data_IF_474099567255
#
_entry.id   IF_474099567255
#
_cell.length_a   1.000
_cell.length_b   1.000
_cell.length_c   1.000
_cell.angle_alpha   90.00
_cell.angle_beta   90.00
_cell.angle_gamma   90.00
#
_symmetry.space_group_name_H-M   'P 1'
#
loop_
_entity.id
_entity.type
_entity.pdbx_description
1 polymer ?
#
# COMPACT_ATOMS: atom_id res chain seq x y z
N UNK A 1 15.49 -6.40 27.48
CA UNK A 1 14.46 -6.06 29.10
C UNK A 1 14.37 -8.01 29.07
N UNK A 2 14.70 -8.57 29.89
CA UNK A 2 14.12 -10.06 30.36
C UNK A 2 13.12 -9.82 31.06
N UNK A 3 12.12 -10.67 30.05
CA UNK A 3 10.98 -10.92 31.22
C UNK A 3 11.08 -12.16 32.09
N UNK A 4 10.77 -12.49 33.70
CA UNK A 4 11.04 -13.33 34.50
C UNK A 4 9.59 -14.24 34.48
N UNK A 5 8.17 -13.66 33.30
CA UNK A 5 7.47 -14.64 33.14
C UNK A 5 7.65 -15.83 31.98
N UNK A 6 8.84 -15.25 30.86
CA UNK A 6 9.52 -16.15 30.06
C UNK A 6 10.29 -17.13 30.29
N UNK A 7 10.32 -18.09 28.85
CA UNK A 7 11.18 -18.69 29.39
C UNK A 7 12.48 -18.30 28.35
N UNK A 8 13.37 -19.03 28.40
CA UNK A 8 14.67 -17.75 28.05
C UNK A 8 14.39 -18.14 26.49
N UNK A 9 14.00 -19.72 25.99
CA UNK A 9 13.90 -19.01 24.45
C UNK A 9 12.97 -18.13 23.59
N UNK A 10 12.00 -17.78 24.26
CA UNK A 10 10.79 -17.03 24.41
C UNK A 10 11.52 -15.36 24.55
N UNK A 11 12.25 -14.83 25.62
CA UNK A 11 13.00 -13.81 25.49
C UNK A 11 14.13 -13.76 24.35
N UNK A 12 14.64 -14.71 23.94
CA UNK A 12 15.57 -14.61 22.80
C UNK A 12 14.44 -14.40 21.60
N UNK A 13 13.56 -14.97 20.98
CA UNK A 13 12.10 -14.32 20.09
C UNK A 13 11.79 -13.17 20.65
N UNK A 14 11.45 -12.86 21.46
CA UNK A 14 10.73 -11.36 21.88
C UNK A 14 11.68 -9.72 21.03
N UNK A 15 13.15 -10.41 22.32
CA UNK A 15 14.01 -9.81 21.68
C UNK A 15 14.22 -9.11 20.31
N UNK A 16 14.26 -10.34 19.52
CA UNK A 16 14.35 -9.70 18.22
C UNK A 16 13.60 -9.97 17.52
N UNK A 17 12.32 -9.77 17.76
CA UNK A 17 11.09 -9.36 17.63
C UNK A 17 10.88 -8.05 17.25
N UNK A 18 11.26 -7.66 18.78
CA UNK A 18 11.34 -5.72 19.11
C UNK A 18 12.33 -5.48 18.23
N UNK A 19 13.32 -5.77 17.94
CA UNK A 19 14.70 -5.30 17.07
C UNK A 19 14.08 -5.52 15.20
N UNK A 20 13.53 -6.34 15.11
CA UNK A 20 13.13 -6.33 13.54
C UNK A 20 11.73 -5.16 13.61
N UNK A 21 10.70 -5.12 14.40
CA UNK A 21 10.18 -4.54 14.25
C UNK A 21 10.92 -2.78 14.38
N UNK A 22 11.26 -2.37 15.35
CA UNK A 22 12.59 -0.92 15.71
C UNK A 22 12.79 -0.95 13.66
N UNK A 23 13.78 -1.92 13.40
CA UNK A 23 14.34 -1.49 11.96
C UNK A 23 13.44 -1.54 10.75
N UNK A 24 12.34 -2.15 11.36
CA UNK A 24 11.29 -1.72 9.60
C UNK A 24 10.81 -0.14 9.98
N UNK A 25 10.91 0.29 11.38
CA UNK A 25 10.30 1.51 11.22
C UNK A 25 9.39 2.12 12.42
N UNK A 26 9.07 0.58 13.33
CA UNK A 26 8.51 1.14 14.71
C UNK A 26 7.02 0.97 14.63
N UNK A 27 6.44 1.69 14.30
CA UNK A 27 5.18 2.08 13.88
C UNK A 27 4.82 2.41 12.30
N UNK A 28 3.61 2.52 11.79
CA UNK A 28 2.68 2.77 10.70
C UNK A 28 3.47 4.05 10.43
N UNK A 29 3.68 4.16 9.15
CA UNK A 29 4.07 5.64 8.53
C UNK A 29 3.00 5.75 7.29
N UNK A 30 2.22 6.74 7.74
CA UNK A 30 0.48 7.04 6.99
C UNK A 30 1.52 8.02 5.90
N UNK A 31 0.87 8.14 4.64
CA UNK A 31 0.98 9.20 3.70
C UNK A 31 0.34 10.33 4.10
N UNK A 32 1.38 11.52 4.40
CA UNK A 32 0.80 12.69 4.71
C UNK A 32 0.49 13.38 3.23
N UNK A 33 -0.59 14.17 3.33
CA UNK A 33 -1.19 14.65 2.62
C UNK A 33 -1.36 16.05 2.99
N UNK A 34 -0.78 17.18 2.24
CA UNK A 34 -0.58 18.89 2.67
C UNK A 34 -1.90 19.54 2.48
N UNK A 35 -2.57 20.58 2.99
CA UNK A 35 -3.83 21.43 2.64
C UNK A 35 -3.72 21.42 1.46
N UNK A 36 -3.00 21.80 0.32
CA UNK A 36 -2.65 22.19 -0.93
C UNK A 36 -3.95 21.38 -1.78
N UNK A 37 -4.60 22.24 -2.86
CA UNK A 37 -5.63 21.45 -3.62
C UNK A 37 -5.11 21.84 -5.24
N UNK A 38 -4.90 20.29 -6.09
CA UNK A 38 -4.87 19.28 -5.51
C UNK A 38 -3.69 19.03 -4.67
N UNK A 39 -3.68 17.78 -3.75
CA UNK A 39 -2.39 17.41 -3.41
C UNK A 39 -1.79 16.19 -5.10
N UNK A 40 -0.41 16.60 -4.79
CA UNK A 40 0.45 15.58 -5.77
C UNK A 40 1.20 14.61 -5.15
N UNK A 41 0.71 13.43 -5.49
CA UNK A 41 1.76 12.30 -5.69
C UNK A 41 2.22 11.56 -6.69
N UNK A 42 3.53 11.64 -6.43
CA UNK A 42 4.38 10.92 -7.95
C UNK A 42 5.29 9.64 -7.57
N UNK A 43 5.07 9.19 -8.48
CA UNK A 43 5.44 7.22 -8.39
C UNK A 43 6.82 7.27 -9.65
N UNK A 44 7.59 6.67 -8.51
CA UNK A 44 8.89 6.64 -9.33
C UNK A 44 8.79 4.92 -9.61
N UNK A 45 9.94 5.04 -10.16
CA UNK A 45 10.47 3.05 -10.27
C UNK A 45 10.70 2.59 -11.62
N UNK A 46 11.30 1.27 -11.54
CA UNK A 46 11.91 0.66 -12.81
C UNK A 46 10.74 0.07 -13.37
N UNK A 47 10.90 -0.24 -14.82
CA UNK A 47 9.97 -0.81 -15.63
C UNK A 47 9.36 -1.75 -15.45
N UNK A 48 8.16 -2.38 -15.21
CA UNK A 48 7.97 -3.75 -14.10
C UNK A 48 7.75 -4.30 -12.99
N UNK A 49 8.20 -2.64 -12.31
CA UNK A 49 8.28 -2.82 -11.53
C UNK A 49 6.63 -2.71 -10.09
N UNK A 50 5.90 -2.32 -10.94
CA UNK A 50 4.56 -2.60 -10.09
C UNK A 50 3.93 -1.06 -10.57
N UNK A 51 4.60 -0.32 -10.93
CA UNK A 51 4.26 1.35 -10.66
C UNK A 51 2.79 1.60 -11.25
N UNK A 52 2.86 1.45 -12.44
CA UNK A 52 1.36 1.49 -12.86
C UNK A 52 0.20 1.44 -11.87
N UNK A 53 0.05 -0.06 -11.97
CA UNK A 53 -1.08 -0.67 -10.45
C UNK A 53 -0.55 -0.19 -9.50
N UNK A 54 -0.17 0.20 -8.99
CA UNK A 54 -0.02 0.69 -7.61
C UNK A 54 -0.50 2.23 -7.38
N UNK A 55 -0.90 2.94 -8.69
CA UNK A 55 -1.11 4.31 -9.10
C UNK A 55 -2.59 3.76 -8.91
N UNK A 56 -3.28 2.81 -9.93
CA UNK A 56 -4.28 2.71 -9.55
C UNK A 56 -4.77 1.92 -8.35
N UNK A 57 -4.16 1.21 -7.51
CA UNK A 57 -4.59 0.84 -6.75
C UNK A 57 -4.73 2.42 -5.56
N UNK A 58 -3.65 3.15 -5.57
CA UNK A 58 -3.60 4.16 -4.46
C UNK A 58 -4.80 4.86 -4.64
N UNK A 59 -5.21 5.04 -6.33
CA UNK A 59 -6.28 5.91 -6.39
C UNK A 59 -7.61 5.01 -6.17
N UNK A 60 -7.55 3.90 -5.89
CA UNK A 60 -8.86 3.08 -5.53
C UNK A 60 -9.11 3.51 -4.21
N UNK A 61 -7.77 3.44 -3.27
CA UNK A 61 -7.68 3.52 -1.98
C UNK A 61 -8.10 4.96 -1.36
N UNK A 62 -7.93 5.90 -2.14
CA UNK A 62 -8.10 7.24 -1.59
C UNK A 62 -9.61 7.94 -2.02
N UNK A 63 -9.85 7.08 -3.43
CA UNK A 63 -11.48 7.32 -3.66
C UNK A 63 -12.64 6.42 -2.84
N UNK A 64 -11.91 5.52 -1.81
CA UNK A 64 -12.31 4.51 -0.64
C UNK A 64 -12.64 5.40 0.40
N UNK A 65 -11.65 6.59 0.79
CA UNK A 65 -11.55 7.50 1.63
C UNK A 65 -11.93 8.61 1.57
N UNK A 66 -12.71 9.11 0.61
CA UNK A 66 -13.70 9.79 0.21
C UNK A 66 -12.81 10.64 -0.42
N UNK A 67 -11.84 11.02 -1.14
CA UNK A 67 -10.97 12.19 -1.81
C UNK A 67 -11.62 11.25 -3.24
N UNK A 68 -11.44 12.47 -4.21
CA UNK A 68 -11.42 12.63 -5.81
C UNK A 68 -10.23 12.41 -6.42
N UNK A 69 -9.45 11.16 -6.86
CA UNK A 69 -8.30 11.32 -7.32
C UNK A 69 -8.18 11.31 -8.94
N UNK A 70 -7.30 11.83 -9.90
CA UNK A 70 -6.86 11.66 -11.02
C UNK A 70 -5.54 11.36 -11.32
N UNK A 71 -5.45 10.25 -12.02
CA UNK A 71 -4.13 9.84 -12.51
C UNK A 71 -3.76 11.03 -13.91
N UNK A 72 -2.29 10.56 -13.88
CA UNK A 72 -1.68 11.42 -14.83
C UNK A 72 -0.68 10.29 -15.68
N UNK A 73 -0.58 10.14 -17.22
CA UNK A 73 -0.33 9.50 -17.71
C UNK A 73 1.16 9.43 -18.45
N UNK A 74 2.07 9.98 -17.28
CA UNK A 74 3.23 10.62 -17.72
C UNK A 74 4.07 9.52 -18.71
N UNK A 75 3.94 8.44 -18.79
CA UNK A 75 4.96 7.46 -19.47
C UNK A 75 4.75 7.58 -20.84
N UNK A 76 5.30 8.62 -21.61
CA UNK A 76 5.06 8.75 -23.19
C UNK A 76 5.99 7.64 -24.21
N UNK A 77 6.82 6.89 -23.83
CA UNK A 77 7.89 5.88 -24.20
C UNK A 77 7.77 4.75 -24.35
N UNK A 78 6.45 4.25 -23.79
CA UNK A 78 5.32 2.90 -24.02
C UNK A 78 3.93 3.34 -24.55
N UNK A 79 3.46 2.92 -26.25
CA UNK A 79 2.69 3.28 -27.01
C UNK A 79 1.53 3.13 -26.11
N UNK A 80 1.58 1.71 -25.31
CA UNK A 80 0.45 1.02 -24.59
C UNK A 80 0.49 1.36 -22.67
N UNK A 81 0.99 2.25 -22.68
CA UNK A 81 1.22 2.67 -21.43
C UNK A 81 0.04 3.46 -20.60
N UNK A 82 -0.52 4.36 -21.71
CA UNK A 82 -1.40 5.33 -21.05
C UNK A 82 -2.53 4.71 -21.40
N UNK A 83 -3.04 3.58 -22.49
CA UNK A 83 -4.51 3.16 -22.56
C UNK A 83 -4.05 2.23 -21.32
N UNK A 84 -3.27 1.27 -21.11
CA UNK A 84 -3.21 0.46 -19.84
C UNK A 84 -3.97 1.35 -19.23
N UNK A 85 -2.95 2.44 -18.24
CA UNK A 85 -3.68 3.16 -17.28
C UNK A 85 -5.14 3.83 -17.03
N UNK A 86 -5.27 4.50 -18.38
CA UNK A 86 -7.24 4.59 -18.40
C UNK A 86 -7.72 3.46 -18.69
N UNK A 87 -7.61 2.09 -19.36
CA UNK A 87 -8.40 1.16 -18.90
C UNK A 87 -8.26 0.62 -17.43
N UNK A 88 -7.55 0.69 -16.87
CA UNK A 88 -7.20 0.45 -15.21
C UNK A 88 -8.00 1.48 -14.05
N UNK A 89 -7.94 2.60 -14.75
CA UNK A 89 -8.48 3.88 -13.80
C UNK A 89 -10.00 3.67 -14.12
N UNK A 90 -10.40 3.46 -15.60
CA UNK A 90 -11.84 3.18 -16.09
C UNK A 90 -12.53 2.21 -14.64
N UNK A 91 -11.98 1.31 -14.69
CA UNK A 91 -12.26 0.30 -13.92
C UNK A 91 -13.05 0.41 -12.59
N UNK A 92 -11.87 1.30 -12.10
CA UNK A 92 -12.02 1.97 -10.36
C UNK A 92 -13.08 2.66 -10.66
N UNK A 93 -13.54 3.71 -11.60
CA UNK A 93 -14.40 4.63 -11.88
C UNK A 93 -13.67 6.14 -11.43
N UNK A 94 -11.89 5.97 -11.78
CA UNK A 94 -11.29 7.18 -11.90
C UNK A 94 -10.52 7.94 -12.76
N UNK A 95 -10.67 9.26 -13.07
CA UNK A 95 -10.28 9.56 -14.79
C UNK A 95 -8.83 9.89 -14.70
N UNK A 96 -8.02 9.43 -15.68
CA UNK A 96 -6.81 9.48 -16.79
C UNK A 96 -6.57 10.46 -17.68
N UNK A 97 -5.78 11.66 -17.20
CA UNK A 97 -5.18 12.61 -17.93
C UNK A 97 -4.28 12.08 -18.74
N UNK A 98 -4.15 12.50 -20.15
CA UNK A 98 -3.36 11.71 -21.22
C UNK A 98 -3.14 13.27 -21.76
N UNK A 99 -1.58 13.30 -21.88
CA UNK A 99 -0.90 14.19 -22.72
C UNK A 99 -1.22 13.80 -24.59
N UNK A 100 -1.22 14.46 -25.77
CA UNK A 100 -1.28 14.72 -26.97
C UNK A 100 0.35 15.31 -27.62
N UNK A 101 1.32 13.63 -27.15
CA UNK A 101 2.44 13.21 -27.23
C UNK A 101 3.51 14.60 -26.62
N UNK A 102 2.85 15.49 -25.69
CA UNK A 102 3.68 16.03 -25.30
C UNK A 102 4.87 16.01 -24.14
N UNK A 103 5.75 16.27 -23.74
CA UNK A 103 6.85 16.31 -22.34
C UNK A 103 6.05 15.56 -21.24
N UNK A 104 6.62 14.52 -20.61
CA UNK A 104 6.35 14.02 -18.96
C UNK A 104 5.65 15.40 -18.46
N UNK A 105 6.56 16.07 -17.84
CA UNK A 105 6.50 17.68 -17.27
C UNK A 105 5.35 18.55 -17.85
N UNK A 106 4.90 18.77 -19.11
CA UNK A 106 3.83 19.32 -19.57
C UNK A 106 2.17 18.48 -19.21
N UNK A 107 2.46 17.23 -19.27
CA UNK A 107 1.49 16.07 -18.87
C UNK A 107 1.61 16.46 -17.38
N UNK A 108 2.46 16.03 -16.56
CA UNK A 108 2.03 16.88 -15.22
C UNK A 108 1.65 17.52 -14.91
N UNK A 109 2.02 18.97 -15.32
CA UNK A 109 0.96 20.23 -15.09
C UNK A 109 -0.15 20.49 -15.55
N UNK A 110 -0.04 19.69 -16.86
CA UNK A 110 -1.82 20.03 -17.83
C UNK A 110 -2.63 18.85 -16.54
N UNK A 111 -1.81 17.86 -15.84
CA UNK A 111 -2.85 16.77 -15.58
C UNK A 111 -3.41 17.95 -13.41
N UNK A 112 -2.59 18.71 -13.38
CA UNK A 112 -2.75 19.68 -12.14
C UNK A 112 -3.58 20.86 -12.69
N UNK A 113 -3.50 21.42 -13.53
CA UNK A 113 -4.54 22.14 -13.93
C UNK A 113 -5.82 21.32 -14.41
N UNK A 114 -5.97 19.92 -15.06
CA UNK A 114 -7.27 19.21 -15.10
C UNK A 114 -7.83 19.01 -13.54
N UNK A 115 -6.90 18.90 -12.51
CA UNK A 115 -7.35 18.61 -11.36
C UNK A 115 -8.18 19.63 -10.73
N UNK A 116 -7.83 21.19 -10.55
CA UNK A 116 -8.12 22.60 -10.91
C UNK A 116 -9.45 22.59 -10.99
N UNK A 117 -9.70 22.46 -12.33
CA UNK A 117 -11.00 22.78 -13.67
C UNK A 117 -12.35 21.57 -13.22
N UNK A 118 -11.70 20.58 -12.92
CA UNK A 118 -12.96 19.06 -12.31
C UNK A 118 -12.79 18.81 -10.92
N UNK A 119 -12.18 19.80 -10.28
CA UNK A 119 -12.43 19.71 -8.47
C UNK A 119 -12.02 18.01 -8.31
N UNK A 120 -10.72 17.94 -8.88
CA UNK A 120 -10.10 16.67 -8.25
C UNK A 120 -8.88 17.18 -6.80
N UNK A 121 -8.61 16.27 -6.22
CA UNK A 121 -8.45 17.34 -4.57
C UNK A 121 -7.00 16.34 -4.84
N UNK A 122 -6.55 15.14 -5.52
CA UNK A 122 -5.71 14.70 -5.24
C UNK A 122 -4.94 13.98 -7.08
N UNK A 123 -3.97 14.05 -7.28
CA UNK A 123 -3.01 14.40 -8.73
C UNK A 123 -1.75 12.90 -8.27
N UNK A 124 -2.74 11.20 -8.86
CA UNK A 124 -1.09 10.28 -8.62
C UNK A 124 -0.18 10.71 -10.27
N UNK A 125 0.70 11.06 -10.28
CA UNK A 125 1.66 11.26 -11.30
C UNK A 125 2.30 10.03 -11.73
N UNK A 126 1.82 8.84 -12.63
CA UNK A 126 2.77 7.55 -12.89
C UNK A 126 3.80 8.51 -14.03
N UNK A 127 4.83 8.41 -13.55
CA UNK A 127 6.34 8.63 -14.49
C UNK A 127 6.38 7.26 -15.48
N UNK A 128 7.10 6.96 -16.36
CA UNK A 128 7.80 6.50 -17.04
C UNK A 128 8.93 5.48 -16.66
N UNK A 129 8.58 4.43 -16.13
CA UNK A 129 9.85 3.61 -16.38
C UNK A 129 10.60 2.86 -17.02
N UNK A 130 11.70 2.46 -17.03
CA UNK A 130 12.66 1.81 -17.87
C UNK A 130 13.52 0.48 -17.01
N UNK A 131 13.28 -0.54 -18.06
CA UNK A 131 14.17 -1.67 -17.73
C UNK A 131 15.49 -1.57 -16.33
N UNK A 132 16.15 -0.50 -16.83
CA UNK A 132 17.44 0.09 -15.91
C UNK A 132 17.43 0.92 -15.54
N UNK A 133 18.23 1.68 -14.70
CA UNK A 133 18.35 3.08 -14.33
C UNK A 133 19.55 3.71 -15.65
N UNK A 134 18.39 4.77 -16.15
CA UNK A 134 19.53 5.68 -17.16
C UNK A 134 19.44 7.08 -16.43
N UNK A 135 20.62 7.71 -16.69
CA UNK A 135 20.86 9.03 -16.89
C UNK A 135 19.19 9.90 -17.35
N UNK A 136 18.61 9.62 -18.41
CA UNK A 136 17.85 10.41 -19.14
C UNK A 136 16.80 10.08 -17.74
N UNK A 137 16.28 8.95 -17.32
CA UNK A 137 14.39 8.50 -16.56
C UNK A 137 15.19 9.34 -15.19
N UNK A 138 16.60 9.40 -14.70
CA UNK A 138 16.62 10.04 -13.44
C UNK A 138 16.69 11.32 -13.90
N UNK A 139 17.03 12.19 -14.82
CA UNK A 139 16.92 13.38 -14.98
C UNK A 139 15.13 13.47 -15.02
N UNK A 140 14.43 13.54 -16.22
CA UNK A 140 12.84 13.09 -16.23
C UNK A 140 12.02 13.52 -15.01
N UNK A 141 12.54 12.23 -14.15
CA UNK A 141 11.64 12.23 -12.49
C UNK A 141 12.54 13.46 -11.87
N UNK A 142 13.64 14.07 -11.84
CA UNK A 142 13.95 15.03 -11.48
C UNK A 142 13.27 16.61 -12.08
N UNK A 143 12.79 16.32 -12.82
CA UNK A 143 12.45 17.61 -13.95
C UNK A 143 10.98 17.69 -13.51
N UNK A 144 10.39 16.84 -13.25
CA UNK A 144 9.02 16.76 -12.78
C UNK A 144 8.60 17.12 -11.33
N UNK A 145 9.22 16.64 -10.97
CA UNK A 145 9.24 17.04 -9.43
C UNK A 145 9.78 18.21 -8.93
N UNK A 146 10.23 19.08 -10.08
CA UNK A 146 10.79 20.96 -9.69
C UNK A 146 9.42 21.13 -10.35
N UNK A 147 9.07 20.49 -11.62
CA UNK A 147 7.79 20.88 -11.86
C UNK A 147 6.67 21.47 -11.21
N UNK A 148 6.16 20.32 -10.63
CA UNK A 148 4.97 20.13 -9.88
C UNK A 148 5.26 20.03 -8.19
N UNK A 149 5.95 19.98 -7.61
CA UNK A 149 6.56 20.24 -6.38
C UNK A 149 5.72 19.18 -5.52
N UNK A 150 6.10 17.98 -6.02
CA UNK A 150 4.77 16.89 -5.09
C UNK A 150 4.84 16.74 -3.76
N UNK A 151 3.31 16.65 -2.58
CA UNK A 151 3.59 16.80 -1.49
C UNK A 151 3.94 15.17 -1.50
N UNK A 152 4.21 13.90 -2.06
CA UNK A 152 4.74 12.99 -1.68
C UNK A 152 5.88 12.32 -3.31
N UNK A 153 6.61 11.56 -2.90
CA UNK A 153 7.74 11.23 -4.12
C UNK A 153 7.32 9.68 -3.24
N UNK A 154 7.20 8.96 -3.94
CA UNK A 154 7.03 7.42 -3.41
C UNK A 154 7.73 6.48 -4.56
N UNK A 155 8.56 6.01 -4.11
CA UNK A 155 9.36 4.70 -5.16
C UNK A 155 8.61 3.44 -5.03
N UNK A 156 8.09 2.81 -6.12
CA UNK A 156 7.99 1.69 -6.14
C UNK A 156 8.64 0.47 -6.67
N UNK A 157 8.83 -0.70 -5.36
CA UNK A 157 9.64 -1.48 -5.49
C UNK A 157 9.49 -2.83 -5.72
N UNK A 158 9.58 -3.87 -6.54
CA UNK A 158 9.55 -5.08 -6.41
C UNK A 158 9.98 -5.95 -5.40
N UNK A 159 9.22 -6.93 -5.00
CA UNK A 159 9.52 -7.15 -3.70
C UNK A 159 10.30 -8.90 -4.06
N UNK A 160 10.07 -8.99 -5.42
CA UNK A 160 10.34 -10.50 -6.10
C UNK A 160 11.97 -10.25 -7.18
N UNK A 161 12.42 -9.00 -6.72
CA UNK A 161 13.36 -8.60 -7.45
C UNK A 161 15.14 -8.71 -7.25
N UNK A 162 15.08 -8.92 -5.35
CA UNK A 162 15.85 -9.47 -4.71
C UNK A 162 16.43 -8.44 -4.16
N UNK A 163 18.18 -8.98 -4.04
CA UNK A 163 19.58 -7.99 -3.86
C UNK A 163 19.63 -7.12 -4.64
N UNK A 164 18.90 -6.58 -5.99
CA UNK A 164 19.23 -6.41 -6.64
C UNK A 164 18.34 -5.30 -6.43
N UNK A 165 17.26 -5.00 -5.36
CA UNK A 165 16.20 -4.01 -5.35
C UNK A 165 17.42 -2.45 -4.01
N UNK A 166 18.31 -3.61 -3.67
CA UNK A 166 19.28 -2.51 -2.91
C UNK A 166 20.19 -1.29 -3.50
N UNK A 167 20.72 -1.96 -4.69
CA UNK A 167 21.50 -1.02 -5.81
C UNK A 167 20.54 0.30 -6.73
N UNK A 168 19.12 -0.61 -7.06
CA UNK A 168 18.24 0.39 -7.49
C UNK A 168 18.11 1.39 -6.70
N UNK A 169 17.00 1.27 -5.54
CA UNK A 169 16.75 2.04 -4.12
C UNK A 169 18.06 3.04 -4.10
N UNK A 170 19.13 2.90 -3.57
CA UNK A 170 20.11 3.53 -3.56
C UNK A 170 20.33 4.79 -4.13
N UNK A 171 19.81 4.41 -5.94
CA UNK A 171 20.18 4.72 -6.55
C UNK A 171 19.26 6.08 -6.96
N UNK A 172 18.26 5.80 -7.11
CA UNK A 172 16.75 6.40 -6.63
C UNK A 172 16.78 7.61 -5.83
N UNK A 173 17.80 7.17 -4.58
CA UNK A 173 17.38 7.80 -3.17
C UNK A 173 18.28 9.16 -3.50
N UNK A 174 19.62 8.72 -4.05
CA UNK A 174 20.63 9.81 -4.28
C UNK A 174 20.19 10.88 -5.17
N UNK A 175 19.38 10.80 -6.34
CA UNK A 175 18.57 11.68 -7.36
C UNK A 175 17.62 12.29 -6.91
N UNK A 176 16.30 11.49 -6.41
CA UNK A 176 15.10 11.60 -6.63
C UNK A 176 14.88 12.51 -4.89
N UNK A 177 15.43 11.32 -4.30
CA UNK A 177 14.81 12.22 -2.56
C UNK A 177 13.90 11.48 -2.03
N UNK A 178 12.91 10.68 -2.28
CA UNK A 178 11.74 10.03 -2.31
C UNK A 178 11.30 9.77 -0.93
N UNK A 179 10.09 10.27 -0.32
CA UNK A 179 9.75 10.12 1.12
C UNK A 179 9.43 8.69 1.55
N UNK A 180 8.97 7.68 0.58
CA UNK A 180 8.64 6.46 1.00
C UNK A 180 8.81 6.08 0.01
N UNK A 181 7.98 4.43 -0.07
CA UNK A 181 8.17 3.46 -0.73
C UNK A 181 6.80 2.51 -0.62
N UNK A 182 6.56 2.04 -1.85
CA UNK A 182 5.58 1.41 -2.42
C UNK A 182 6.43 -0.28 -2.08
N UNK A 183 6.11 -1.51 -2.13
CA UNK A 183 6.65 -3.03 -1.59
C UNK A 183 5.54 -3.46 -2.76
N UNK A 184 5.74 -3.77 -3.87
CA UNK A 184 4.43 -4.41 -4.81
C UNK A 184 5.35 -6.17 -4.90
N UNK A 185 4.26 -7.10 -5.37
CA UNK A 185 3.87 -8.50 -5.06
C UNK A 185 4.83 -8.96 -3.59
N UNK A 186 4.34 -8.25 -2.53
CA UNK A 186 4.84 -8.87 -1.19
C UNK A 186 4.43 -10.57 -1.58
N UNK A 187 2.90 -10.75 -1.82
CA UNK A 187 2.25 -12.10 -2.05
C UNK A 187 3.58 -13.49 -2.53
N UNK A 188 4.37 -12.95 -3.48
CA UNK A 188 5.18 -13.45 -3.79
C UNK A 188 6.65 -13.85 -3.14
N UNK A 189 6.63 -12.88 -2.41
CA UNK A 189 7.97 -12.85 -1.09
C UNK A 189 8.00 -13.74 0.18
N UNK A 190 7.64 -15.19 0.03
CA UNK A 190 7.13 -15.54 1.49
C UNK A 190 8.05 -14.94 3.03
N UNK A 191 8.83 -14.50 3.15
CA UNK A 191 9.79 -14.11 4.28
C UNK A 191 9.68 -12.36 4.42
N UNK A 192 9.79 -12.07 3.61
CA UNK A 192 9.62 -10.12 3.38
C UNK A 192 10.87 -9.46 3.62
N UNK A 193 12.19 -10.14 3.75
CA UNK A 193 13.22 -9.85 3.28
C UNK A 193 13.62 -8.39 2.42
N UNK A 194 12.92 -8.48 1.22
CA UNK A 194 12.64 -7.06 0.68
C UNK A 194 12.51 -5.71 1.36
N UNK A 195 11.90 -6.33 2.46
CA UNK A 195 11.25 -4.56 3.25
C UNK A 195 12.17 -4.10 3.98
N UNK A 196 12.93 -5.39 4.86
CA UNK A 196 14.34 -5.33 5.67
C UNK A 196 14.91 -4.28 5.40
N UNK A 197 15.67 -4.78 3.70
CA UNK A 197 16.85 -4.50 3.24
C UNK A 197 16.65 -2.72 2.38
N UNK A 198 15.34 -2.96 1.75
CA UNK A 198 15.10 -1.61 1.72
C UNK A 198 14.66 -0.32 2.74
N UNK A 199 14.65 -0.45 3.97
CA UNK A 199 14.53 0.12 4.75
C UNK A 199 15.73 0.52 5.56
N UNK A 200 17.02 -0.89 5.37
CA UNK A 200 18.32 -0.46 5.76
C UNK A 200 19.05 0.18 4.80
N UNK A 201 18.53 0.17 3.60
CA UNK A 201 19.41 0.78 2.78
C UNK A 201 19.10 2.31 2.64
N UNK A 202 17.63 2.51 2.81
CA UNK A 202 17.18 3.94 2.47
C UNK A 202 16.76 4.70 3.76
N UNK A 203 16.82 3.91 4.88
CA UNK A 203 15.80 4.81 5.81
C UNK A 203 14.87 5.59 5.67
N UNK A 204 14.29 5.39 4.60
CA UNK A 204 12.61 5.98 4.00
C UNK A 204 11.96 4.63 4.66
N UNK A 205 10.65 5.67 4.74
CA UNK A 205 9.67 4.62 5.30
C UNK A 205 8.66 3.90 4.08
N UNK A 206 8.30 2.74 4.99
CA UNK A 206 7.54 2.17 3.71
C UNK A 206 5.84 2.64 3.71
N UNK A 207 5.38 2.88 3.18
CA UNK A 207 3.90 3.44 3.23
C UNK A 207 3.04 2.28 2.91
N UNK A 208 3.28 1.68 1.67
CA UNK A 208 2.04 0.91 1.72
C UNK A 208 2.94 -0.91 0.91
N UNK A 209 1.85 -2.02 1.23
CA UNK A 209 2.60 -3.19 0.84
C UNK A 209 1.33 -3.37 -0.42
N UNK A 210 1.84 -4.37 -1.48
CA UNK A 210 0.56 -4.29 -2.72
C UNK A 210 0.80 -6.16 -2.14
N UNK A 211 -0.68 -7.32 -1.88
CA UNK A 211 -0.86 -8.32 -1.68
C UNK A 211 -1.81 -9.10 -2.78
N UNK A 212 -1.16 -8.78 -3.97
CA UNK A 212 -2.08 -9.46 -4.59
C UNK A 212 -2.56 -8.39 -6.28
N UNK A 213 -2.96 -8.97 -6.67
CA UNK A 213 -3.41 -8.14 -8.50
C UNK A 213 -4.92 -7.00 -8.37
N UNK A 214 -5.90 -7.73 -7.43
CA UNK A 214 -7.02 -6.79 -7.03
C UNK A 214 -6.70 -5.58 -6.61
N UNK A 215 -7.90 -4.10 -6.92
CA UNK A 215 -7.87 -3.15 -7.01
C UNK A 215 -7.41 -2.85 -5.06
N UNK A 216 -8.35 -3.15 -4.45
CA UNK A 216 -8.47 -3.48 -3.43
C UNK A 216 -7.63 -3.99 -2.42
N UNK A 217 -5.69 -4.33 -2.70
CA UNK A 217 -4.82 -5.53 -2.39
C UNK A 217 -3.13 -4.48 -2.07
N UNK A 218 -3.54 -3.20 -2.08
CA UNK A 218 -2.79 -2.22 -1.45
C UNK A 218 -3.30 -1.53 0.16
N UNK A 219 -2.66 -2.29 1.08
CA UNK A 219 -2.32 -2.01 2.34
C UNK A 219 -1.24 -0.97 2.95
N UNK A 220 -1.68 -0.58 4.13
CA UNK A 220 -0.62 0.24 4.54
C UNK A 220 0.61 -0.73 5.27
N UNK A 221 1.59 -0.08 5.43
CA UNK A 221 2.44 -1.17 6.07
C UNK A 221 2.93 -1.28 7.98
N UNK A 222 2.27 -2.18 8.04
CA UNK A 222 2.80 -2.31 9.23
C UNK A 222 3.79 -3.17 9.82
N UNK A 223 5.15 -2.70 10.75
CA UNK A 223 6.21 -3.06 11.05
C UNK A 223 6.00 -4.53 11.79
N UNK A 224 5.14 -4.59 12.81
CA UNK A 224 4.85 -5.55 13.71
C UNK A 224 4.43 -6.72 12.84
N UNK A 225 3.53 -6.71 12.42
CA UNK A 225 3.19 -7.78 11.15
C UNK A 225 3.98 -8.23 10.26
N UNK A 226 5.09 -7.37 9.30
CA UNK A 226 6.19 -7.57 9.08
C UNK A 226 7.45 -8.46 9.35
N UNK A 227 7.66 -7.53 10.85
CA UNK A 227 8.87 -8.68 11.56
C UNK A 227 7.89 -10.16 12.12
N UNK A 228 6.74 -10.10 11.96
CA UNK A 228 6.58 -11.98 12.69
C UNK A 228 6.67 -12.18 11.62
N UNK A 229 6.01 -11.85 9.95
CA UNK A 229 6.20 -12.77 8.77
C UNK A 229 7.40 -13.43 8.61
N UNK A 230 8.65 -12.18 8.65
CA UNK A 230 10.06 -12.70 8.93
C UNK A 230 10.49 -13.99 9.84
N UNK A 231 9.78 -13.70 10.51
CA UNK A 231 10.34 -15.12 12.19
C UNK A 231 9.62 -16.16 11.73
N UNK A 232 8.28 -16.06 10.59
CA UNK A 232 7.55 -17.39 10.43
C UNK A 232 6.50 -17.35 10.67
N UNK A 233 6.43 -16.37 12.44
CA UNK A 233 5.18 -16.75 13.22
C UNK A 233 3.51 -16.27 12.31
N UNK A 234 3.53 -15.63 11.33
CA UNK A 234 2.84 -15.26 10.22
C UNK A 234 1.92 -13.98 10.63
N UNK A 235 0.81 -13.76 10.02
CA UNK A 235 0.06 -12.53 10.44
C UNK A 235 -1.32 -12.91 11.37
N UNK A 236 -0.93 -13.57 12.33
CA UNK A 236 -2.28 -14.10 13.69
C UNK A 236 -3.19 -13.33 13.92
N UNK A 237 -2.53 -11.99 13.82
CA UNK A 237 -2.93 -11.05 14.28
C UNK A 237 -4.14 -10.65 13.10
N UNK A 238 -3.82 -10.28 12.11
CA UNK A 238 -4.96 -9.82 11.08
C UNK A 238 -6.05 -10.83 10.64
N UNK A 239 -5.51 -11.72 10.84
CA UNK A 239 -6.70 -12.87 10.92
C UNK A 239 -7.71 -12.96 11.92
N UNK A 240 -7.42 -12.66 12.87
CA UNK A 240 -7.97 -12.22 14.26
C UNK A 240 -8.86 -11.42 13.83
N UNK A 241 -8.46 -10.04 13.25
CA UNK A 241 -8.93 -8.85 13.37
C UNK A 241 -10.16 -9.21 12.36
N UNK A 242 -9.72 -9.53 10.74
CA UNK A 242 -10.94 -10.06 10.29
C UNK A 242 -12.02 -11.34 10.73
N UNK A 243 -11.57 -11.95 11.05
CA UNK A 243 -12.67 -12.92 11.78
C UNK A 243 -12.97 -12.10 12.73
N UNK A 244 -12.95 -11.84 13.92
CA UNK A 244 -14.05 -10.24 14.68
C UNK A 244 -14.89 -9.30 13.66
N UNK A 245 -14.04 -8.87 12.79
CA UNK A 245 -15.00 -7.90 12.30
C UNK A 245 -16.23 -8.45 11.65
N UNK A 246 -15.73 -9.69 11.04
CA UNK A 246 -16.86 -10.69 9.93
C UNK A 246 -17.42 -11.28 10.91
N UNK A 247 -17.34 -11.36 12.26
CA UNK A 247 -18.67 -12.13 13.55
C UNK A 247 -19.02 -11.25 13.91
N UNK A 248 -18.90 -9.62 14.07
CA UNK A 248 -19.58 -8.79 14.49
C UNK A 248 -20.73 -8.14 13.58
N UNK A 249 -19.99 -8.45 12.40
CA UNK A 249 -21.21 -7.99 11.20
C UNK A 249 -22.16 -9.30 11.50
N UNK A 250 -21.93 -10.61 11.38
CA UNK A 250 -23.01 -11.27 11.40
C UNK A 250 -24.04 -11.53 12.55
N UNK A 251 -23.40 -10.71 13.63
CA UNK A 251 -23.96 -10.71 15.05
C UNK A 251 -24.83 -9.80 14.77
N UNK A 252 -24.53 -8.17 13.85
CA UNK A 252 -25.19 -7.11 13.36
C UNK A 252 -26.49 -7.83 12.77
N UNK A 253 -26.51 -8.58 11.95
CA UNK A 253 -27.00 -8.74 11.47
C UNK A 253 -28.39 -9.71 11.78
N UNK A 254 -27.76 -10.42 12.81
CA UNK A 254 -28.74 -11.23 13.45
C UNK A 254 -29.48 -10.47 14.06
N UNK A 255 -28.95 -10.08 14.86
CA UNK A 255 -29.68 -8.71 15.90
C UNK A 255 -30.47 -7.80 15.20
N UNK A 256 -30.74 -7.77 14.12
CA UNK A 256 -31.27 -6.51 13.22
C UNK A 256 -32.90 -7.12 12.44
N UNK A 257 -32.17 -8.40 12.72
CA UNK A 257 -33.23 -9.66 11.92
C UNK A 257 -34.09 -9.79 13.25
N UNK A 258 -33.71 -10.36 14.50
CA UNK A 258 -34.40 -10.11 15.77
C UNK A 258 -35.38 -9.24 16.22
N UNK A 259 -34.57 -8.16 15.65
CA UNK A 259 -35.94 -6.73 15.91
C UNK A 259 -37.17 -6.84 14.92
N UNK A 260 -36.61 -7.42 13.59
CA UNK A 260 -37.46 -7.29 12.85
C UNK A 260 -38.91 -7.84 12.73
N UNK A 261 -38.19 -9.36 13.11
CA UNK A 261 -38.85 -10.77 13.04
C UNK A 261 -39.31 -11.37 14.37
N UNK A 262 -38.69 -10.71 15.52
CA UNK A 262 -39.02 -11.54 16.61
C UNK A 262 -37.95 -12.58 17.11
N UNK A 263 -37.68 -12.86 18.15
CA UNK A 263 -37.44 -13.78 18.58
C UNK A 263 -37.99 -15.41 18.43
N UNK A 264 -37.11 -16.01 17.53
CA UNK A 264 -37.33 -17.48 16.99
C UNK A 264 -36.97 -18.32 18.04
N UNK A 265 -37.57 -20.15 18.49
CA UNK A 265 -36.84 -21.02 18.48
C UNK A 265 -35.37 -21.46 17.89
N UNK A 266 -35.46 -21.02 16.41
CA UNK A 266 -34.35 -21.36 15.70
C UNK A 266 -33.47 -20.49 16.08
N UNK A 267 -33.56 -19.51 16.32
CA UNK A 267 -32.23 -18.71 17.24
C UNK A 267 -31.75 -18.62 18.49
N UNK A 268 -33.27 -19.45 19.31
CA UNK A 268 -32.24 -19.99 20.52
C UNK A 268 -31.20 -20.84 20.49
N UNK A 269 -32.00 -22.12 18.95
CA UNK A 269 -31.24 -23.39 19.17
C UNK A 269 -29.66 -22.86 18.71
N UNK A 270 -29.39 -21.77 17.69
CA UNK A 270 -28.13 -20.84 17.21
C UNK A 270 -27.52 -20.88 18.16
N UNK A 271 -27.79 -20.00 18.98
CA UNK A 271 -26.89 -19.68 20.09
C UNK A 271 -26.53 -20.57 21.10
N UNK A 272 -27.68 -21.29 21.79
CA UNK A 272 -27.03 -22.85 21.89
C UNK A 272 -25.99 -23.93 21.19
N UNK A 273 -25.97 -23.63 20.36
CA UNK A 273 -24.99 -24.58 19.04
C UNK A 273 -23.46 -23.83 19.39
N UNK A 274 -23.82 -22.47 19.48
CA UNK A 274 -22.36 -21.70 19.62
C UNK A 274 -22.12 -21.47 20.69
N UNK A 275 -22.52 -21.48 21.67
CA UNK A 275 -22.18 -21.50 23.20
C UNK A 275 -21.45 -23.45 23.22
N UNK A 276 -22.04 -24.35 22.62
CA UNK A 276 -22.07 -25.65 22.91
C UNK A 276 -20.04 -25.50 21.78
N UNK A 277 -20.15 -24.69 20.53
CA UNK A 277 -19.46 -24.85 20.00
C UNK A 277 -17.73 -24.06 20.30
N UNK A 278 -18.06 -23.33 20.92
CA UNK A 278 -17.19 -22.31 22.04
C UNK A 278 -16.87 -23.14 23.18
N UNK A 279 -16.56 -24.32 23.68
CA UNK A 279 -16.47 -25.20 24.64
C UNK A 279 -17.03 -25.43 25.85
N UNK A 280 -18.61 -24.98 25.71
CA UNK A 280 -19.37 -24.88 26.67
C UNK A 280 -18.92 -23.59 27.67
N UNK A 281 -19.57 -23.92 29.13
CA UNK A 281 -19.31 -22.98 29.81
C UNK A 281 -17.82 -23.89 30.73
N UNK A 282 -17.08 -24.23 30.49
CA UNK A 282 -15.94 -25.09 30.82
C UNK A 282 -14.83 -24.64 29.68
N UNK A 283 -15.27 -24.04 28.69
CA UNK A 283 -13.90 -23.00 27.96
C UNK A 283 -14.04 -21.73 28.49
N UNK A 284 -15.18 -21.57 28.82
CA UNK A 284 -14.93 -19.85 29.03
C UNK A 284 -14.08 -19.72 31.00
#
# INVERSE_FOLDING_TARGET
>A
EVMESLSPAQNVVKIVLDELIELLGSTESKLVLSNRIPNVIMLVGLQGSGKTTAAVKLAYLLKKQGRSPLLAACDVYRPAAADQLATLGGEIGVPVFRGDGEHPVDIAKGAIQEAVDHLRDVVIVDTAGRLQIDEQMMQEAVDIKKAVKPDQVLMVVDAMTGQDIVNVVSTFAERTDFDGVIISKLDGDARGGGALSVRQVTGKPIKFVSMGEKPDSLEPFYPDRMAKRILGMGDVVGIIEKAQEAADAEQLEAAERMLREGFTMNDMLDQMKAVKKMGGMKGI
#
